data_IF_235917506316
#
_entry.id   IF_235917506316
#
_cell.length_a   1.000
_cell.length_b   1.000
_cell.length_c   1.000
_cell.angle_alpha   90.00
_cell.angle_beta   90.00
_cell.angle_gamma   90.00
#
_symmetry.space_group_name_H-M   'P 1'
#
loop_
_entity.id
_entity.type
_entity.pdbx_description
1 polymer ?
#
# COMPACT_ATOMS: atom_id res chain seq x y z
N UNK A 1 -9.14 -17.73 2.28
CA UNK A 1 -9.43 -16.21 1.98
C UNK A 1 -8.73 -14.99 2.75
N UNK A 2 -8.46 -13.97 2.36
CA UNK A 2 -8.01 -12.90 2.84
C UNK A 2 -9.01 -11.84 2.91
N UNK A 3 -9.24 -10.96 4.12
CA UNK A 3 -10.58 -10.13 4.33
C UNK A 3 -9.53 -9.05 3.68
N UNK A 4 -10.36 -7.45 3.20
CA UNK A 4 -9.45 -6.51 2.67
C UNK A 4 -9.10 -5.96 4.19
N UNK A 5 -9.32 -5.96 5.26
CA UNK A 5 -8.66 -5.70 6.22
C UNK A 5 -7.26 -5.94 6.29
N UNK A 6 -7.39 -7.56 6.54
CA UNK A 6 -5.84 -8.39 6.30
C UNK A 6 -4.79 -7.98 5.42
N UNK A 7 -5.42 -7.22 4.07
CA UNK A 7 -3.86 -7.17 2.68
C UNK A 7 -4.21 -5.65 3.58
N UNK A 8 -4.88 -4.85 4.43
CA UNK A 8 -4.67 -3.96 4.67
C UNK A 8 -3.22 -3.61 5.23
N UNK A 9 -3.62 -4.32 6.79
CA UNK A 9 -2.57 -5.16 7.74
C UNK A 9 -1.45 -5.10 6.94
N UNK A 10 -1.35 -6.29 6.30
CA UNK A 10 -0.26 -6.78 5.48
C UNK A 10 0.57 -5.63 4.80
N UNK A 11 0.05 -4.77 3.94
CA UNK A 11 0.35 -3.69 3.69
C UNK A 11 1.41 -2.65 4.41
N UNK A 12 0.51 -2.07 5.65
CA UNK A 12 1.30 -1.93 6.43
C UNK A 12 2.53 -2.46 7.58
N UNK A 13 2.29 -3.45 7.59
CA UNK A 13 3.28 -4.54 8.08
C UNK A 13 4.89 -4.11 6.86
N UNK A 14 4.38 -4.28 5.21
CA UNK A 14 5.53 -4.42 4.68
C UNK A 14 6.07 -3.24 4.50
N UNK A 15 5.51 -2.13 4.41
CA UNK A 15 5.75 -0.45 4.50
C UNK A 15 6.61 -0.01 5.48
N UNK A 16 6.25 -0.65 7.08
CA UNK A 16 7.16 -0.28 7.71
C UNK A 16 8.45 -1.09 7.86
N UNK A 17 8.35 -2.71 7.54
CA UNK A 17 9.57 -3.52 7.70
C UNK A 17 10.40 -3.24 6.50
N UNK A 18 10.12 -2.18 5.53
CA UNK A 18 11.17 -1.45 4.10
C UNK A 18 11.52 -0.30 4.76
N UNK A 19 11.12 0.60 6.12
CA UNK A 19 10.77 1.73 6.21
C UNK A 19 10.53 2.70 4.89
N UNK A 20 9.75 2.61 3.98
CA UNK A 20 9.02 3.26 2.92
C UNK A 20 8.49 4.55 3.21
N UNK A 21 8.38 4.77 4.47
CA UNK A 21 7.53 6.18 5.15
C UNK A 21 8.53 7.31 4.86
N UNK A 22 8.35 8.24 4.35
CA UNK A 22 8.89 9.34 3.73
C UNK A 22 9.46 10.29 5.37
N UNK A 23 10.96 10.05 5.94
CA UNK A 23 11.60 10.62 6.78
C UNK A 23 11.25 11.92 7.10
N UNK A 24 10.43 13.14 6.12
CA UNK A 24 10.27 14.28 6.38
C UNK A 24 8.87 14.83 6.50
N UNK A 25 7.75 13.66 5.87
CA UNK A 25 6.81 13.62 6.07
C UNK A 25 6.30 11.83 5.93
N UNK A 26 5.84 11.45 7.43
CA UNK A 26 5.53 10.09 7.73
C UNK A 26 4.18 9.74 7.09
N UNK A 27 3.19 11.03 6.67
CA UNK A 27 2.16 10.84 5.95
C UNK A 27 2.12 9.61 4.54
N UNK A 28 3.38 10.20 3.98
CA UNK A 28 3.80 9.99 2.53
C UNK A 28 4.75 8.20 2.38
N UNK A 29 4.01 7.20 1.89
CA UNK A 29 4.82 6.43 1.27
C UNK A 29 5.47 6.26 0.23
N UNK A 30 6.40 6.25 0.07
CA UNK A 30 7.90 6.10 -0.92
C UNK A 30 7.66 4.66 -1.75
N UNK A 31 7.14 4.88 -2.78
CA UNK A 31 6.96 3.51 -3.19
C UNK A 31 8.20 2.96 -3.76
N UNK A 32 8.76 1.67 -3.33
CA UNK A 32 9.57 0.83 -3.97
C UNK A 32 9.26 -0.32 -5.21
N UNK A 33 9.83 -0.63 -5.91
CA UNK A 33 9.94 -1.25 -7.08
C UNK A 33 8.93 -2.43 -6.98
N UNK A 34 8.49 -3.00 -6.01
CA UNK A 34 7.17 -3.90 -5.74
C UNK A 34 5.66 -2.93 -5.92
N UNK A 35 5.55 -2.06 -5.18
CA UNK A 35 4.35 -1.12 -5.15
C UNK A 35 4.78 -0.24 -6.38
N UNK A 36 5.55 0.18 -6.56
CA UNK A 36 5.80 1.16 -8.08
C UNK A 36 4.92 0.25 -9.30
N UNK A 37 5.70 -0.91 -9.26
CA UNK A 37 4.84 -2.39 -10.01
C UNK A 37 3.19 -2.27 -10.04
N UNK A 38 2.41 -2.70 -8.26
CA UNK A 38 1.45 -2.93 -8.00
C UNK A 38 0.62 -1.40 -8.09
N UNK A 39 0.98 -0.27 -7.82
CA UNK A 39 -0.02 0.85 -8.14
C UNK A 39 0.25 2.24 -9.15
N UNK A 40 1.69 1.84 -9.98
CA UNK A 40 2.22 2.35 -11.09
C UNK A 40 2.80 3.78 -10.70
N UNK A 41 2.65 4.04 -9.25
CA UNK A 41 2.90 5.61 -8.63
C UNK A 41 4.95 5.25 -7.66
N UNK A 42 5.20 6.89 -7.71
CA UNK A 42 6.13 6.68 -6.87
C UNK A 42 6.07 6.86 -5.75
N UNK A 43 5.00 7.63 -5.22
CA UNK A 43 4.71 7.76 -4.11
C UNK A 43 3.34 7.66 -3.66
N UNK A 44 2.50 7.37 -2.36
CA UNK A 44 1.08 7.70 -2.22
C UNK A 44 0.97 8.23 -0.98
N UNK A 45 -0.05 8.88 -0.67
CA UNK A 45 -0.49 9.26 0.97
C UNK A 45 -0.91 8.01 1.85
N UNK A 46 -0.83 7.95 3.02
CA UNK A 46 -1.11 6.47 3.71
C UNK A 46 -2.69 6.26 3.80
N UNK A 47 -3.60 7.03 3.78
CA UNK A 47 -5.07 7.35 4.06
C UNK A 47 -5.41 7.08 2.29
N UNK A 48 -4.63 6.99 1.55
CA UNK A 48 -5.27 6.76 -0.33
C UNK A 48 -4.70 4.98 -0.09
N UNK A 49 -4.09 4.27 0.61
CA UNK A 49 -3.86 2.92 0.52
C UNK A 49 -5.02 2.08 -0.10
N UNK A 50 -6.36 2.42 1.18
CA UNK A 50 -7.86 1.57 0.67
C UNK A 50 -8.28 1.93 -0.63
N UNK A 51 -7.65 2.68 -1.05
CA UNK A 51 -8.35 3.03 -2.53
C UNK A 51 -7.56 2.77 -4.01
N UNK A 52 -6.20 2.51 -3.51
CA UNK A 52 -5.08 2.23 -4.29
C UNK A 52 -5.12 0.43 -4.46
N UNK A 53 -5.44 -0.06 -3.56
CA UNK A 53 -5.85 -1.49 -3.61
C UNK A 53 -6.96 -1.72 -3.79
N UNK A 54 -8.31 -0.95 -3.99
CA UNK A 54 -9.82 -1.49 -4.26
C UNK A 54 -9.53 -1.95 -5.77
N UNK A 55 -8.82 -1.63 -6.79
CA UNK A 55 -9.23 -2.13 -8.27
C UNK A 55 -8.54 -3.52 -8.29
N UNK A 56 -7.37 -4.22 -6.90
CA UNK A 56 -6.88 -5.81 -6.95
C UNK A 56 -7.64 -6.50 -6.51
N UNK A 57 -8.69 -6.09 -5.46
CA UNK A 57 -9.61 -7.22 -5.07
C UNK A 57 -10.25 -7.72 -6.25
N UNK A 58 -10.60 -8.65 -6.83
CA UNK A 58 -11.72 -9.33 -7.35
C UNK A 58 -12.64 -9.52 -6.34
N UNK A 59 -13.42 -9.61 -7.30
CA UNK A 59 -14.85 -9.96 -6.68
C UNK A 59 -15.28 -11.13 -6.58
N UNK A 60 -14.96 -11.97 -5.67
CA UNK A 60 -15.35 -13.56 -5.55
C UNK A 60 -16.54 -13.41 -6.14
N UNK A 61 -17.02 -14.37 -7.36
CA UNK A 61 -17.92 -14.77 -8.04
C UNK A 61 -19.01 -15.60 -6.97
#
# INVERSE_FOLDING_TARGET
MLSRSDVVKRMWDYIKDNNLQDPSDRRKIICDEKLKDLFQVESFTGFTVSKLLNPHFTKAK
#
